data_IF_606946299124
#
_entry.id   IF_606946299124
#
_cell.length_a   1.000
_cell.length_b   1.000
_cell.length_c   1.000
_cell.angle_alpha   90.00
_cell.angle_beta   90.00
_cell.angle_gamma   90.00
#
_symmetry.space_group_name_H-M   'P 1'
#
loop_
_entity.id
_entity.type
_entity.pdbx_description
1 polymer ?
#
# COMPACT_ATOMS: atom_id res chain seq x y z
N UNK A 1 -6.90 -6.61 10.04
CA UNK A 1 -6.19 -6.23 8.69
C UNK A 1 -5.51 -6.50 8.35
N UNK A 2 -5.52 -7.14 6.98
CA UNK A 2 -4.50 -7.32 5.70
C UNK A 2 -4.25 -6.29 5.22
N UNK A 3 -3.40 -5.79 4.98
CA UNK A 3 -2.36 -4.86 3.72
C UNK A 3 -1.35 -5.54 3.22
N UNK A 4 -1.05 -4.59 1.80
CA UNK A 4 -0.40 -5.36 0.82
C UNK A 4 0.79 -3.70 0.72
N UNK A 5 1.62 -3.85 1.35
CA UNK A 5 2.56 -2.66 0.70
C UNK A 5 3.96 -3.04 -0.49
N UNK A 6 3.87 -1.71 -0.68
CA UNK A 6 5.45 -1.52 -1.77
C UNK A 6 6.20 -0.54 -0.98
N UNK A 7 7.82 -0.90 -1.10
CA UNK A 7 8.35 0.15 -0.65
C UNK A 7 9.49 0.46 -1.51
N UNK A 8 9.74 1.62 -1.27
CA UNK A 8 10.79 2.17 -2.50
C UNK A 8 12.66 1.97 -1.92
N UNK A 9 12.93 1.50 -0.81
CA UNK A 9 14.14 0.67 -0.24
C UNK A 9 14.14 -0.63 0.52
N UNK A 10 15.26 -1.22 0.20
CA UNK A 10 15.72 -2.29 0.71
C UNK A 10 15.16 -2.23 2.88
N UNK A 11 14.92 -3.34 3.01
CA UNK A 11 14.97 -3.43 4.81
C UNK A 11 15.01 -4.49 4.58
N UNK A 12 16.05 -4.49 6.35
CA UNK A 12 16.14 -5.44 6.55
C UNK A 12 15.37 -6.65 7.56
N UNK A 13 15.12 -7.75 7.87
CA UNK A 13 13.62 -8.18 8.76
C UNK A 13 14.20 -7.38 10.10
N UNK A 14 14.84 -7.03 10.73
CA UNK A 14 15.19 -6.70 12.25
C UNK A 14 14.34 -5.01 12.11
N UNK A 15 14.69 -4.75 10.71
CA UNK A 15 14.30 -3.12 10.35
C UNK A 15 12.58 -3.29 10.24
N UNK A 16 12.38 -4.03 9.53
CA UNK A 16 10.57 -4.24 9.55
C UNK A 16 10.34 -4.93 10.87
N UNK A 17 10.86 -5.76 11.83
CA UNK A 17 10.14 -6.09 13.50
C UNK A 17 10.37 -4.44 13.97
N UNK A 18 11.23 -4.28 14.02
CA UNK A 18 11.38 -3.22 15.02
C UNK A 18 9.99 -1.70 14.17
N UNK A 19 10.08 -2.09 12.94
CA UNK A 19 9.19 -0.95 12.47
C UNK A 19 7.41 -1.19 12.42
N UNK A 20 6.76 -2.03 12.51
CA UNK A 20 5.99 -2.76 12.63
C UNK A 20 5.46 -2.65 13.97
N UNK A 21 6.36 -3.28 15.11
CA UNK A 21 6.05 -3.29 16.37
C UNK A 21 5.81 -1.46 16.82
N UNK A 22 6.32 -0.54 16.20
CA UNK A 22 6.66 0.38 16.33
C UNK A 22 5.09 1.31 16.42
N UNK A 23 4.85 0.73 15.00
CA UNK A 23 3.37 1.32 14.12
C UNK A 23 2.54 0.75 14.44
N UNK A 24 2.32 -0.56 15.40
CA UNK A 24 1.08 -1.21 15.93
C UNK A 24 1.43 -1.49 17.27
N UNK A 25 2.27 -0.14 17.93
CA UNK A 25 2.42 -0.72 19.73
C UNK A 25 2.68 -2.16 20.42
N UNK A 26 2.73 -2.79 19.69
CA UNK A 26 3.49 -4.38 20.51
C UNK A 26 4.64 -4.43 20.44
N UNK A 27 5.16 -5.35 20.95
CA UNK A 27 6.71 -5.96 21.52
C UNK A 27 7.07 -6.44 20.27
N UNK A 28 8.64 -6.47 20.06
CA UNK A 28 9.10 -6.74 18.76
C UNK A 28 9.01 -8.14 18.85
N UNK A 29 8.90 -9.10 19.64
CA UNK A 29 8.72 -10.38 20.05
C UNK A 29 7.27 -10.76 19.58
N UNK A 30 6.22 -10.04 19.64
CA UNK A 30 5.06 -10.44 19.14
C UNK A 30 4.67 -9.84 17.53
N UNK A 31 5.81 -9.79 16.51
CA UNK A 31 5.77 -9.62 15.13
C UNK A 31 6.58 -10.88 14.82
N UNK A 32 6.10 -11.42 13.81
CA UNK A 32 6.54 -12.25 13.11
C UNK A 32 7.02 -12.17 11.75
N UNK A 33 8.48 -11.72 11.34
CA UNK A 33 8.79 -11.49 9.83
C UNK A 33 9.29 -12.46 8.99
N UNK A 34 8.95 -13.01 7.32
CA UNK A 34 9.70 -13.89 7.20
C UNK A 34 9.37 -13.55 5.49
N UNK A 35 10.77 -13.97 5.08
CA UNK A 35 10.90 -14.00 3.18
C UNK A 35 9.66 -15.36 2.87
N UNK A 36 8.67 -14.64 1.59
CA UNK A 36 7.65 -15.78 0.93
C UNK A 36 9.11 -17.27 0.96
N UNK A 37 10.42 -17.51 0.85
CA UNK A 37 11.15 -18.63 0.67
C UNK A 37 11.38 -19.51 2.07
N UNK A 38 10.99 -18.87 3.20
CA UNK A 38 11.46 -19.32 4.30
C UNK A 38 10.49 -20.69 4.39
N UNK A 39 9.31 -20.64 4.19
CA UNK A 39 8.15 -21.69 3.96
C UNK A 39 7.15 -21.06 5.58
N UNK A 40 6.38 -22.12 5.60
CA UNK A 40 5.28 -22.20 6.69
C UNK A 40 5.47 -22.19 7.69
N UNK A 41 6.38 -23.35 8.22
CA UNK A 41 6.97 -24.20 9.14
C UNK A 41 7.66 -23.20 10.49
N UNK A 42 8.31 -22.12 9.61
CA UNK A 42 9.16 -21.38 10.29
C UNK A 42 8.59 -20.42 11.01
N UNK A 43 7.18 -19.93 10.84
CA UNK A 43 6.21 -19.14 11.04
C UNK A 43 5.56 -19.15 12.62
N UNK A 44 6.01 -18.01 13.33
CA UNK A 44 5.03 -17.80 14.82
C UNK A 44 3.48 -17.17 14.14
N UNK A 45 2.76 -18.20 14.23
CA UNK A 45 1.33 -18.07 13.94
C UNK A 45 0.45 -17.62 15.25
N UNK A 46 1.25 -17.37 16.22
CA UNK A 46 0.80 -16.69 17.53
C UNK A 46 0.90 -15.24 17.36
N UNK A 47 1.76 -14.55 16.35
CA UNK A 47 2.44 -13.46 16.71
C UNK A 47 1.40 -12.37 16.38
N UNK A 48 1.02 -11.70 17.00
CA UNK A 48 -0.08 -10.64 16.68
C UNK A 48 -0.21 -9.62 15.18
N UNK A 49 1.38 -9.10 14.89
CA UNK A 49 1.69 -8.96 13.65
C UNK A 49 2.37 -9.66 12.63
N UNK A 50 1.93 -10.46 11.21
CA UNK A 50 2.74 -11.20 10.71
C UNK A 50 2.60 -10.40 9.13
N UNK A 51 4.38 -10.76 9.00
CA UNK A 51 4.62 -10.24 7.65
C UNK A 51 5.41 -11.18 6.56
N UNK A 52 5.06 -11.16 5.56
CA UNK A 52 5.88 -11.77 4.63
C UNK A 52 5.96 -10.68 3.79
N UNK A 53 7.53 -10.97 3.22
CA UNK A 53 8.20 -10.07 2.50
C UNK A 53 8.58 -10.67 0.67
N UNK A 54 8.79 -9.61 0.15
CA UNK A 54 8.95 -10.41 -1.53
C UNK A 54 10.00 -9.39 -1.70
N UNK A 55 11.12 -9.95 -2.13
CA UNK A 55 11.85 -8.66 -3.32
C UNK A 55 11.42 -8.53 -4.88
N UNK A 56 11.18 -7.04 -5.17
CA UNK A 56 11.06 -6.46 -6.12
C UNK A 56 11.51 -6.08 -6.94
N UNK A 57 11.34 -5.55 -8.68
CA UNK A 57 12.41 -4.47 -9.20
C UNK A 57 11.69 -3.67 -9.09
N UNK A 58 12.57 -2.45 -9.70
CA UNK A 58 12.20 -0.97 -10.13
C UNK A 58 12.49 -0.07 -9.24
N UNK A 59 11.20 0.94 -8.89
CA UNK A 59 11.04 2.19 -7.60
C UNK A 59 11.16 1.98 -6.97
N UNK A 60 10.08 0.67 -7.04
CA UNK A 60 10.06 -0.12 -5.62
C UNK A 60 10.53 -1.33 -5.52
N UNK A 61 11.56 -1.53 -4.07
CA UNK A 61 12.04 -2.85 -3.83
C UNK A 61 11.79 -3.96 -3.21
N UNK A 62 10.50 -3.85 -2.41
CA UNK A 62 9.84 -4.96 -2.10
C UNK A 62 8.07 -4.63 -1.45
N UNK A 63 7.38 -5.88 -1.36
CA UNK A 63 6.37 -6.03 -1.61
C UNK A 63 6.38 -6.49 -0.36
N UNK A 64 5.21 -6.56 0.42
CA UNK A 64 5.01 -6.34 2.06
C UNK A 64 3.18 -7.36 1.86
N UNK A 65 3.21 -8.35 2.42
CA UNK A 65 1.92 -8.88 3.00
C UNK A 65 1.90 -8.79 4.53
N UNK A 66 1.32 -8.14 5.06
CA UNK A 66 0.64 -7.88 6.56
C UNK A 66 -0.33 -7.78 6.68
N UNK A 67 -0.34 -8.76 7.97
CA UNK A 67 -1.33 -9.30 8.52
C UNK A 67 -1.49 -8.31 10.05
N UNK A 68 -2.08 -8.00 10.39
CA UNK A 68 -2.51 -7.41 11.60
C UNK A 68 -3.66 -7.78 13.01
N UNK A 69 -3.70 -8.51 14.03
CA UNK A 69 -4.82 -9.24 14.35
C UNK A 69 -5.59 -7.93 15.17
N UNK A 70 -6.81 -8.07 14.81
CA UNK A 70 -7.69 -7.57 15.90
C UNK A 70 -7.30 -7.11 17.19
N UNK A 71 -6.73 -8.19 17.51
CA UNK A 71 -6.58 -7.71 19.20
C UNK A 71 -5.54 -6.46 19.28
N UNK A 72 -4.44 -6.06 18.19
CA UNK A 72 -3.32 -5.42 18.42
C UNK A 72 -4.24 -3.77 19.11
N UNK A 73 -5.30 -3.50 18.50
CA UNK A 73 -5.88 -1.84 18.79
C UNK A 73 -5.96 -1.83 20.49
N UNK A 74 -6.25 -2.97 20.64
CA UNK A 74 -5.89 -2.27 22.42
C UNK A 74 -4.14 -2.21 22.75
N UNK A 75 -3.77 -2.03 22.31
CA UNK A 75 -2.08 -1.40 21.95
C UNK A 75 -2.33 -0.06 21.58
N UNK A 76 -3.30 0.47 20.91
CA UNK A 76 -2.80 1.66 19.70
C UNK A 76 -2.55 1.09 18.45
N UNK A 77 -2.66 0.20 17.73
CA UNK A 77 -2.33 -0.32 16.24
C UNK A 77 -2.83 0.71 15.45
N UNK A 78 -2.81 0.78 14.16
CA UNK A 78 -4.07 1.56 13.57
C UNK A 78 -5.13 0.90 13.07
N UNK A 79 -5.85 1.60 12.52
CA UNK A 79 -7.18 0.96 12.56
C UNK A 79 -7.32 0.61 10.79
N UNK A 80 -6.40 1.49 10.05
CA UNK A 80 -6.55 1.59 8.67
C UNK A 80 -5.41 1.29 7.93
N UNK A 81 -5.36 0.64 6.65
CA UNK A 81 -3.96 0.23 6.05
C UNK A 81 -2.95 2.20 5.82
N UNK A 82 -3.84 3.08 5.16
CA UNK A 82 -3.24 4.11 5.44
C UNK A 82 -2.55 4.83 6.62
N UNK A 83 -2.73 4.38 7.79
CA UNK A 83 -2.59 4.92 9.13
C UNK A 83 -1.03 4.07 9.09
N UNK A 84 -1.26 2.50 9.25
CA UNK A 84 0.06 1.64 9.05
C UNK A 84 0.82 2.42 7.96
N UNK A 85 0.72 2.23 6.85
CA UNK A 85 1.24 2.95 5.75
C UNK A 85 2.15 4.02 6.18
N UNK A 86 1.41 5.06 7.01
CA UNK A 86 2.15 6.60 7.47
C UNK A 86 3.15 6.09 8.44
N UNK A 87 2.91 5.13 9.29
CA UNK A 87 3.30 4.74 10.70
C UNK A 87 4.54 3.99 9.91
N UNK A 88 4.39 3.25 9.05
CA UNK A 88 5.94 2.69 8.56
C UNK A 88 7.03 3.64 7.94
N UNK A 89 6.22 4.37 6.80
CA UNK A 89 6.97 5.17 6.29
C UNK A 89 7.80 6.36 7.17
N UNK A 90 7.20 6.86 8.13
CA UNK A 90 7.73 8.24 9.21
C UNK A 90 8.45 7.11 9.98
N UNK A 91 8.59 5.74 10.40
CA UNK A 91 9.21 4.99 10.94
C UNK A 91 10.88 4.30 9.95
N UNK A 92 10.55 4.04 8.95
CA UNK A 92 12.04 3.43 8.36
C UNK A 92 12.28 4.67 7.26
N UNK A 93 11.73 5.79 6.87
CA UNK A 93 11.99 6.79 5.83
C UNK A 93 11.90 6.56 3.98
N UNK A 94 11.11 5.09 4.26
CA UNK A 94 10.84 4.69 2.91
C UNK A 94 9.82 5.45 2.57
N UNK A 95 9.46 5.26 1.24
CA UNK A 95 7.86 5.46 0.87
C UNK A 95 7.28 4.24 0.58
N UNK A 96 6.45 4.14 1.00
CA UNK A 96 5.72 3.18 1.35
C UNK A 96 4.30 3.24 0.33
N UNK A 97 3.74 2.13 -0.88
CA UNK A 97 2.63 2.29 -1.26
C UNK A 97 1.64 1.57 -0.78
N UNK A 98 0.13 1.99 -0.95
CA UNK A 98 -0.76 0.94 -0.50
C UNK A 98 -1.54 0.79 -1.50
N UNK A 99 -2.82 -0.08 -1.70
CA UNK A 99 -3.77 0.22 -3.10
C UNK A 99 -4.52 1.37 -2.84
N UNK A 100 -4.75 2.12 -3.66
CA UNK A 100 -6.31 2.71 -3.79
C UNK A 100 -7.58 1.72 -3.69
N UNK A 101 -8.91 1.92 -2.86
CA UNK A 101 -9.60 1.10 -2.72
C UNK A 101 -10.27 1.57 -4.43
N UNK A 102 -9.85 2.43 -5.29
CA UNK A 102 -11.08 2.85 -6.35
C UNK A 102 -10.57 1.59 -7.75
N UNK A 103 -11.30 2.11 -8.45
CA UNK A 103 -11.17 0.80 -9.39
C UNK A 103 -9.97 0.64 -10.63
N UNK A 104 -8.91 2.12 -10.55
CA UNK A 104 -8.02 1.84 -10.73
C UNK A 104 -6.73 1.13 -10.73
N UNK A 105 -6.36 -0.49 -11.02
CA UNK A 105 -5.29 -1.48 -10.28
C UNK A 105 -4.05 -0.44 -10.38
N UNK A 106 -3.89 0.66 -10.95
CA UNK A 106 -2.47 1.33 -11.33
C UNK A 106 -2.41 2.14 -10.26
N UNK A 107 -3.60 2.75 -9.98
CA UNK A 107 -3.15 3.79 -8.72
C UNK A 107 -3.33 3.28 -7.55
N UNK A 108 -2.01 3.98 -6.48
CA UNK A 108 -2.06 4.03 -5.43
C UNK A 108 -2.34 5.18 -4.84
N UNK A 109 -2.33 4.86 -2.90
CA UNK A 109 -1.78 6.15 -2.29
C UNK A 109 -0.36 5.67 -2.28
N UNK A 110 0.34 6.63 -1.61
CA UNK A 110 1.64 6.77 -1.57
C UNK A 110 2.00 7.70 -0.40
N UNK A 111 2.38 7.17 0.73
CA UNK A 111 3.01 7.58 1.95
C UNK A 111 4.78 7.62 2.26
N UNK A 112 5.16 9.09 2.06
CA UNK A 112 6.47 8.99 1.94
C UNK A 112 6.91 10.06 3.41
N UNK A 113 7.83 10.32 4.04
CA UNK A 113 8.58 10.93 4.94
C UNK A 113 8.78 12.27 4.79
N UNK A 114 8.02 12.88 4.91
CA UNK A 114 8.19 14.39 5.06
C UNK A 114 9.82 14.99 5.95
N UNK A 115 10.35 15.30 4.74
CA UNK A 115 11.86 15.54 5.59
C UNK A 115 11.79 16.97 6.56
N UNK A 116 11.74 16.62 7.60
CA UNK A 116 12.46 17.51 8.92
C UNK A 116 10.87 17.61 9.44
N UNK A 117 9.40 17.34 8.85
CA UNK A 117 8.37 16.83 9.57
C UNK A 117 7.94 15.78 9.99
N UNK A 118 7.30 15.18 11.52
CA UNK A 118 6.55 14.41 11.79
C UNK A 118 5.66 13.47 11.37
N UNK A 119 4.94 14.31 10.37
CA UNK A 119 3.76 13.99 9.53
C UNK A 119 4.18 13.48 8.06
N UNK A 120 3.71 12.34 7.69
CA UNK A 120 4.24 12.26 6.17
C UNK A 120 3.77 12.67 5.15
N UNK A 121 4.01 13.35 4.13
CA UNK A 121 3.07 13.25 3.00
C UNK A 121 2.44 11.84 2.45
N UNK A 122 1.09 12.21 2.15
CA UNK A 122 0.19 11.41 1.58
C UNK A 122 0.34 11.82 -0.07
N UNK A 123 -0.08 11.17 -0.77
CA UNK A 123 -0.51 11.75 -2.60
C UNK A 123 -0.99 10.44 -2.74
N UNK A 124 -1.54 10.64 -4.12
CA UNK A 124 -1.64 9.42 -5.15
C UNK A 124 -0.36 9.75 -6.41
N UNK A 125 -0.16 7.64 -6.28
CA UNK A 125 0.53 7.73 -7.49
C UNK A 125 0.17 6.50 -8.40
N UNK A 126 0.95 6.89 -9.43
CA UNK A 126 0.46 5.74 -10.35
C UNK A 126 1.56 4.92 -10.50
N UNK A 127 1.15 3.25 -10.51
CA UNK A 127 2.50 2.38 -10.52
C UNK A 127 1.94 1.47 -11.55
N UNK A 128 3.14 1.25 -12.85
CA UNK A 128 3.23 0.37 -13.76
C UNK A 128 3.93 -0.64 -13.65
N UNK A 129 3.52 -2.18 -13.69
CA UNK A 129 4.12 -3.17 -13.43
C UNK A 129 4.34 -3.60 -15.16
N UNK A 130 5.90 -3.90 -15.32
CA UNK A 130 6.15 -4.66 -16.49
C UNK A 130 6.10 -6.00 -16.32
N UNK A 131 5.28 -6.57 -17.63
CA UNK A 131 5.28 -7.97 -17.09
C UNK A 131 6.57 -8.61 -17.86
N UNK A 132 7.34 -9.57 -16.66
CA UNK A 132 8.28 -10.37 -17.43
C UNK A 132 8.18 -11.33 -18.27
N UNK A 133 8.55 -11.31 -19.93
CA UNK A 133 8.61 -12.34 -20.31
C UNK A 133 8.70 -13.68 -20.37
N UNK A 134 8.04 -14.80 -20.67
CA UNK A 134 7.51 -16.14 -20.32
C UNK A 134 8.82 -16.88 -20.24
N UNK A 135 10.23 -16.15 -20.40
CA UNK A 135 11.47 -17.19 -20.97
C UNK A 135 12.84 -16.61 -20.48
N UNK A 136 12.69 -15.87 -19.31
CA UNK A 136 13.70 -14.96 -18.35
C UNK A 136 13.92 -16.41 -17.56
N UNK A 137 14.97 -16.35 -16.48
CA UNK A 137 15.42 -17.32 -15.03
C UNK A 137 14.34 -17.05 -14.22
N UNK A 138 13.91 -17.49 -13.13
CA UNK A 138 13.43 -17.51 -11.92
C UNK A 138 13.82 -16.23 -11.06
N UNK A 139 14.96 -15.90 -11.21
CA UNK A 139 15.57 -14.54 -10.28
C UNK A 139 14.99 -13.43 -11.05
N UNK A 140 14.93 -13.46 -12.27
CA UNK A 140 14.29 -12.38 -13.47
C UNK A 140 12.72 -12.18 -13.54
N UNK A 141 12.27 -13.14 -13.06
CA UNK A 141 10.30 -13.68 -13.33
C UNK A 141 10.12 -12.59 -11.93
N UNK A 142 10.95 -11.79 -11.38
CA UNK A 142 10.06 -10.86 -10.42
C UNK A 142 9.62 -9.51 -11.17
N UNK A 143 8.61 -9.09 -10.58
CA UNK A 143 7.88 -8.13 -11.34
C UNK A 143 8.84 -6.44 -11.16
N UNK A 144 8.52 -5.98 -12.28
CA UNK A 144 9.35 -4.36 -12.12
C UNK A 144 8.27 -3.37 -12.13
N UNK A 145 8.25 -2.95 -11.31
CA UNK A 145 7.20 -1.57 -10.59
C UNK A 145 7.97 -0.41 -11.01
N UNK A 146 7.28 0.95 -12.01
CA UNK A 146 7.61 1.73 -11.85
C UNK A 146 6.69 3.14 -11.62
N UNK A 147 7.25 3.85 -10.85
CA UNK A 147 6.04 5.19 -10.07
C UNK A 147 6.30 5.97 -11.41
N UNK A 148 5.43 6.18 -12.40
CA UNK A 148 5.65 6.69 -13.52
C UNK A 148 4.99 8.21 -13.43
N UNK A 149 3.98 8.70 -12.09
CA UNK A 149 3.23 9.77 -11.90
C UNK A 149 3.07 9.82 -10.18
N UNK A 150 2.97 11.40 -10.33
CA UNK A 150 2.47 11.50 -8.70
C UNK A 150 1.52 12.58 -8.74
N UNK A 151 0.77 12.95 -7.68
CA UNK A 151 0.29 14.00 -7.82
C UNK A 151 0.77 15.26 -6.77
N UNK A 152 1.84 14.61 -5.52
CA UNK A 152 2.82 15.83 -5.27
C UNK A 152 4.04 14.83 -5.40
N UNK A 153 5.38 15.76 -5.33
CA UNK A 153 6.36 15.47 -5.45
C UNK A 153 6.61 14.74 -4.21
N UNK A 154 7.29 13.71 -4.84
CA UNK A 154 8.01 12.76 -3.71
C UNK A 154 9.60 12.62 -4.20
N UNK A 155 10.09 12.44 -3.00
CA UNK A 155 11.85 12.31 -2.95
C UNK A 155 12.78 11.18 -3.71
N UNK A 156 11.39 10.19 -3.36
CA UNK A 156 11.80 8.43 -3.35
C UNK A 156 11.53 8.29 -4.93
N UNK A 157 10.97 9.49 -5.19
CA UNK A 157 10.84 8.93 -6.87
C UNK A 157 10.77 10.35 -7.91
N UNK A 158 11.82 10.86 -8.01
CA UNK A 158 12.47 11.81 -8.31
C UNK A 158 12.15 12.07 -10.01
N UNK A 159 12.14 10.94 -10.72
CA UNK A 159 11.60 10.66 -12.26
C UNK A 159 10.11 10.80 -12.41
N UNK A 160 9.14 10.69 -11.53
CA UNK A 160 7.98 10.48 -11.43
C UNK A 160 7.43 11.88 -12.03
N UNK A 161 6.21 12.15 -13.19
CA UNK A 161 5.70 13.37 -13.49
C UNK A 161 4.63 13.81 -12.35
N UNK A 162 4.87 15.15 -12.06
CA UNK A 162 4.22 15.56 -11.18
C UNK A 162 2.89 16.07 -11.63
N UNK A 163 1.74 15.08 -11.82
CA UNK A 163 0.04 15.74 -12.34
C UNK A 163 -0.87 15.40 -11.33
N UNK A 164 -1.87 15.71 -11.75
CA UNK A 164 -2.96 15.31 -10.72
C UNK A 164 -3.51 13.52 -11.54
N UNK A 165 -3.46 13.07 -11.21
CA UNK A 165 -4.34 11.50 -11.42
C UNK A 165 -5.99 11.79 -11.25
N UNK A 166 -6.56 11.38 -12.54
CA UNK A 166 -8.32 11.64 -12.46
C UNK A 166 -8.58 10.57 -11.55
N UNK A 167 -10.02 10.83 -11.11
CA UNK A 167 -10.90 10.46 -10.30
C UNK A 167 -11.33 9.40 -11.14
N UNK A 168 -11.60 7.93 -10.49
CA UNK A 168 -11.86 7.06 -11.32
C UNK A 168 -13.03 7.55 -11.98
N UNK A 169 -13.83 6.96 -13.31
CA UNK A 169 -14.80 7.44 -13.57
C UNK A 169 -15.84 6.58 -12.84
N UNK A 170 -16.66 7.21 -12.00
CA UNK A 170 -17.99 6.85 -11.37
C UNK A 170 -18.90 6.88 -12.86
N UNK A 171 -19.16 5.46 -12.59
CA UNK A 171 -19.83 4.81 -14.06
C UNK A 171 -21.17 5.37 -13.19
N UNK A 172 -21.86 6.70 -14.09
CA UNK A 172 -23.06 7.06 -13.81
C UNK A 172 -23.86 6.85 -13.45
N UNK A 173 -24.52 6.38 -12.41
CA UNK A 173 -25.90 5.64 -12.06
C UNK A 173 -27.26 6.15 -12.58
N UNK A 174 -27.17 5.63 -13.60
CA UNK A 174 -28.32 6.21 -14.94
C UNK A 174 -29.91 6.25 -13.99
N UNK A 175 -29.75 7.92 -13.58
CA UNK A 175 -30.94 8.57 -13.10
C UNK A 175 -32.39 7.98 -13.75
N UNK A 176 -32.90 7.10 -13.78
CA UNK A 176 -33.95 7.21 -14.37
C UNK A 176 -35.16 8.67 -14.14
N UNK A 177 -35.11 9.80 -14.79
CA UNK A 177 -35.64 10.67 -14.52
C UNK A 177 -37.44 10.23 -14.89
N UNK A 178 -37.98 10.91 -13.85
CA UNK A 178 -39.31 11.39 -13.74
C UNK A 178 -40.10 11.09 -14.37
N UNK A 179 -40.95 10.55 -14.70
CA UNK A 179 -41.91 10.22 -15.14
C UNK A 179 -43.24 10.66 -14.15
N UNK A 180 -42.97 11.81 -14.40
CA UNK A 180 -44.87 12.34 -13.92
C UNK A 180 -44.89 13.40 -14.85
N UNK A 181 -46.04 12.29 -15.50
CA UNK A 181 -47.20 13.00 -16.21
C UNK A 181 -48.02 13.66 -15.94
N UNK A 182 -48.81 14.90 -16.25
CA UNK A 182 -50.31 15.39 -15.92
C UNK A 182 -51.13 14.83 -16.32
N UNK A 183 -52.13 14.26 -16.57
CA UNK A 183 -53.56 14.35 -17.50
C UNK A 183 -54.59 13.87 -16.28
N UNK A 184 -55.87 15.19 -16.24
CA UNK A 184 -56.25 15.71 -16.48
C UNK A 184 -57.28 15.23 -16.28
N UNK A 185 -57.91 16.02 -14.93
CA UNK A 185 -59.60 16.41 -14.78
C UNK A 185 -60.76 16.87 -15.82
N UNK A 186 -61.18 16.09 -16.34
CA UNK A 186 -62.39 17.24 -17.48
C UNK A 186 -63.83 16.23 -16.63
N UNK A 187 -65.05 16.98 -16.46
CA UNK A 187 -66.40 16.67 -16.71
C UNK A 187 -66.79 15.24 -16.21
#
# INVERSE_FOLDING_TARGET
MLCNFLISQPLEPSELIAALAHATGVRPGQVDVCAEEDGQDARDWEAFVLCTHHRVRGDVVMSLDVQVQPATVAYGAPETEAELAAALAARTGAAVLYPDEHVDPETYWLAAPAGGSPAPVVTRARLVAAVVAPDVTAADERPIYTVDAVETAVAAFPAAEVTPLGEPAVMAADTPADMNAPGGTSQ
#
